data_IF_154335217072
#
_entry.id   IF_154335217072
#
_cell.length_a   1.000
_cell.length_b   1.000
_cell.length_c   1.000
_cell.angle_alpha   90.00
_cell.angle_beta   90.00
_cell.angle_gamma   90.00
#
_symmetry.space_group_name_H-M   'P 1'
#
loop_
_entity.id
_entity.type
_entity.pdbx_description
1 polymer ?
#
# COMPACT_ATOMS: atom_id res chain seq x y z
N UNK A 1 24.07 29.37 17.91
CA UNK A 1 22.33 29.17 18.82
C UNK A 1 22.46 27.66 18.71
N UNK A 2 22.79 27.26 19.94
CA UNK A 2 22.13 25.75 20.21
C UNK A 2 21.03 25.30 20.51
N UNK A 3 20.65 24.05 20.04
CA UNK A 3 20.19 23.30 21.11
C UNK A 3 20.15 21.70 20.33
N UNK A 4 20.87 20.95 21.20
CA UNK A 4 20.81 19.52 20.88
C UNK A 4 20.09 18.95 22.23
N UNK A 5 19.10 18.31 21.59
CA UNK A 5 17.92 17.40 22.44
C UNK A 5 18.59 16.15 22.81
N UNK A 6 19.44 15.91 23.95
CA UNK A 6 19.31 14.36 24.49
C UNK A 6 18.05 14.36 24.93
N UNK A 7 17.74 12.97 24.66
CA UNK A 7 16.20 12.20 25.57
C UNK A 7 17.22 11.25 25.70
N UNK A 8 16.56 10.94 26.85
CA UNK A 8 17.44 9.75 27.96
C UNK A 8 16.55 8.73 27.94
N UNK A 9 17.72 7.77 28.46
CA UNK A 9 17.80 6.31 28.66
C UNK A 9 16.58 5.68 29.84
N UNK A 10 15.70 5.41 29.88
CA UNK A 10 15.28 4.65 31.49
C UNK A 10 14.79 3.36 31.02
N UNK A 11 15.64 2.97 31.95
CA UNK A 11 15.95 1.47 31.74
C UNK A 11 14.87 0.98 33.36
N UNK A 12 14.16 0.09 32.38
CA UNK A 12 12.84 -0.85 33.25
C UNK A 12 13.60 -2.49 32.96
N UNK A 13 13.60 -2.61 34.78
CA UNK A 13 14.18 -4.06 35.24
C UNK A 13 12.75 -4.62 35.44
N UNK A 14 13.35 -5.53 34.68
CA UNK A 14 12.49 -7.55 34.41
C UNK A 14 11.97 -7.64 36.05
N UNK A 15 10.44 -8.16 36.05
CA UNK A 15 9.90 -8.37 37.31
C UNK A 15 9.28 -10.13 36.59
N UNK A 16 9.99 -11.16 37.48
CA UNK A 16 9.42 -12.60 37.16
C UNK A 16 8.25 -12.59 38.15
N UNK A 17 6.87 -13.05 37.94
CA UNK A 17 6.45 -13.75 38.28
C UNK A 17 5.22 -14.67 37.70
N UNK A 18 5.57 -15.73 38.22
CA UNK A 18 4.18 -17.04 37.81
C UNK A 18 3.17 -16.87 38.86
N UNK A 19 1.82 -17.46 38.68
CA UNK A 19 1.16 -18.31 39.29
C UNK A 19 0.23 -18.50 38.50
N UNK A 20 -0.47 -19.87 38.93
CA UNK A 20 -1.33 -20.90 37.71
C UNK A 20 -2.85 -20.52 38.50
N UNK A 21 -3.49 -20.57 37.92
CA UNK A 21 -4.98 -20.42 38.17
C UNK A 21 -6.00 -21.30 37.24
N UNK A 22 -6.63 -22.78 36.81
CA UNK A 22 -7.57 -23.17 36.04
C UNK A 22 -8.98 -22.84 37.40
N UNK A 23 -9.80 -22.60 36.64
CA UNK A 23 -11.31 -23.16 36.43
C UNK A 23 -11.98 -21.92 35.64
N UNK A 24 -12.84 -22.12 35.15
CA UNK A 24 -14.37 -23.36 34.91
C UNK A 24 -15.40 -22.04 34.70
N UNK A 25 -16.54 -21.94 33.67
CA UNK A 25 -17.45 -21.56 33.55
C UNK A 25 -17.72 -21.66 32.41
N UNK A 26 -18.81 -22.85 32.32
CA UNK A 26 -19.95 -22.79 31.17
C UNK A 26 -20.92 -22.08 31.60
N UNK A 27 -21.25 -21.11 30.44
CA UNK A 27 -22.95 -20.60 30.51
C UNK A 27 -23.62 -21.00 29.19
N UNK A 28 -24.68 -21.43 28.53
CA UNK A 28 -25.22 -21.82 28.07
C UNK A 28 -26.39 -20.89 27.99
N UNK A 29 -26.55 -20.15 27.17
CA UNK A 29 -27.76 -18.73 26.81
C UNK A 29 -28.24 -19.24 25.50
N UNK A 30 -29.14 -20.16 25.30
CA UNK A 30 -29.99 -20.21 24.14
C UNK A 30 -31.44 -19.27 24.74
N UNK A 31 -31.41 -17.95 24.03
CA UNK A 31 -32.60 -17.46 23.79
C UNK A 31 -32.58 -17.01 22.29
N UNK A 32 -34.21 -17.56 21.52
CA UNK A 32 -34.34 -17.07 20.09
C UNK A 32 -34.81 -15.62 20.92
N UNK A 33 -35.58 -14.68 20.03
CA UNK A 33 -37.06 -14.21 19.15
C UNK A 33 -36.45 -13.06 18.68
N UNK A 34 -37.33 -12.96 17.53
CA UNK A 34 -37.45 -12.08 16.23
C UNK A 34 -37.54 -10.49 16.88
N UNK A 35 -37.46 -10.07 15.72
CA UNK A 35 -38.47 -8.73 15.84
C UNK A 35 -37.57 -7.59 14.43
N UNK A 36 -38.46 -8.06 13.28
CA UNK A 36 -38.19 -6.74 12.09
C UNK A 36 -38.72 -5.64 13.06
N UNK A 37 -37.65 -4.34 12.37
CA UNK A 37 -38.26 -3.22 12.35
C UNK A 37 -37.99 -2.32 11.75
N UNK A 38 -39.08 -1.38 10.69
CA UNK A 38 -38.72 -0.61 9.32
C UNK A 38 -38.25 0.77 9.97
N UNK A 39 -37.60 1.18 9.38
CA UNK A 39 -36.85 2.82 9.71
C UNK A 39 -36.95 3.34 8.27
N UNK A 40 -37.51 3.36 7.31
CA UNK A 40 -37.54 4.63 6.48
C UNK A 40 -37.69 5.95 6.96
N UNK A 41 -36.65 6.41 6.73
CA UNK A 41 -36.51 8.36 7.14
C UNK A 41 -36.51 9.10 5.30
N UNK A 42 -37.34 9.57 4.85
CA UNK A 42 -37.48 10.69 4.21
C UNK A 42 -37.50 11.80 4.62
N UNK A 43 -36.36 12.25 3.83
CA UNK A 43 -35.52 13.59 3.83
C UNK A 43 -35.58 14.65 2.56
N UNK A 44 -37.14 15.00 2.55
CA UNK A 44 -36.94 16.31 1.48
C UNK A 44 -36.84 17.55 2.16
N UNK A 45 -37.14 18.68 1.05
CA UNK A 45 -36.72 20.10 1.11
C UNK A 45 -35.23 20.58 0.83
N UNK A 46 -35.21 21.25 0.01
CA UNK A 46 -35.84 22.55 -0.71
C UNK A 46 -34.82 23.37 -1.68
N UNK A 47 -35.69 23.52 -2.50
CA UNK A 47 -34.89 24.14 -3.84
C UNK A 47 -34.83 25.76 -4.06
N UNK A 48 -33.79 26.29 -4.16
CA UNK A 48 -33.35 28.12 -4.17
C UNK A 48 -33.02 28.39 -5.58
N UNK A 49 -34.16 29.22 -6.00
CA UNK A 49 -33.53 29.35 -7.48
C UNK A 49 -33.12 31.23 -7.90
N UNK A 50 -32.38 31.53 -8.32
CA UNK A 50 -31.94 32.54 -9.49
C UNK A 50 -32.00 33.95 -8.79
N UNK A 51 -31.37 34.41 -8.62
CA UNK A 51 -31.48 36.08 -9.13
C UNK A 51 -30.12 36.39 -9.72
N UNK A 52 -30.25 36.87 -11.11
CA UNK A 52 -29.05 37.93 -11.34
C UNK A 52 -29.23 39.25 -10.98
N UNK A 53 -28.05 40.08 -11.14
CA UNK A 53 -27.91 41.16 -11.48
C UNK A 53 -26.71 41.78 -11.66
N UNK A 54 -26.98 43.10 -13.10
CA UNK A 54 -25.54 43.24 -13.85
C UNK A 54 -25.14 44.47 -13.37
N UNK A 55 -23.27 45.02 -13.91
CA UNK A 55 -23.04 45.97 -14.54
C UNK A 55 -21.86 46.64 -14.64
N UNK A 56 -21.00 46.52 -15.56
CA UNK A 56 -20.39 47.70 -16.46
C UNK A 56 -18.93 47.89 -15.65
N UNK A 57 -17.31 47.21 -16.13
CA UNK A 57 -16.77 48.68 -16.92
C UNK A 57 -15.61 47.79 -17.29
N UNK A 58 -14.69 48.80 -18.28
CA UNK A 58 -14.10 47.96 -19.03
C UNK A 58 -12.12 48.66 -18.46
N UNK A 59 -11.48 47.70 -18.50
CA UNK A 59 -10.01 48.13 -18.49
C UNK A 59 -9.14 47.61 -19.35
N UNK A 60 -8.57 47.76 -20.24
CA UNK A 60 -7.23 47.66 -20.32
C UNK A 60 -6.40 46.69 -20.72
N UNK A 61 -6.04 46.56 -22.11
CA UNK A 61 -5.01 45.49 -22.91
C UNK A 61 -3.72 45.13 -22.35
N UNK A 62 -3.72 44.38 -21.50
CA UNK A 62 -2.35 43.95 -21.82
C UNK A 62 -2.34 42.24 -22.35
N UNK A 63 -2.22 41.86 -23.32
CA UNK A 63 -1.83 40.39 -24.05
C UNK A 63 -0.30 39.71 -22.95
N UNK A 64 -1.06 39.07 -22.17
CA UNK A 64 0.00 38.26 -21.65
C UNK A 64 0.73 37.04 -23.25
N UNK A 65 1.67 37.33 -24.04
CA UNK A 65 1.82 35.94 -24.71
C UNK A 65 1.83 34.91 -24.03
N UNK A 66 1.19 34.04 -23.87
CA UNK A 66 1.18 32.49 -23.27
C UNK A 66 2.75 31.97 -23.53
N UNK A 67 3.68 32.20 -23.25
CA UNK A 67 5.12 31.10 -23.17
C UNK A 67 4.76 30.06 -23.19
N UNK A 68 4.73 29.16 -24.19
CA UNK A 68 4.03 27.94 -24.75
C UNK A 68 5.14 27.08 -23.70
N UNK A 69 4.64 26.34 -22.71
CA UNK A 69 5.51 25.60 -21.89
C UNK A 69 5.48 24.52 -22.97
N UNK A 70 6.69 24.34 -22.70
CA UNK A 70 6.85 22.74 -23.73
C UNK A 70 5.98 21.69 -23.37
N UNK A 71 5.51 21.29 -24.66
CA UNK A 71 5.10 20.22 -24.88
C UNK A 71 6.12 19.19 -24.32
N UNK A 72 5.89 17.79 -23.19
CA UNK A 72 6.53 17.27 -23.13
C UNK A 72 6.39 15.98 -24.55
N UNK A 73 7.27 16.30 -24.90
CA UNK A 73 7.47 14.75 -26.14
C UNK A 73 7.27 13.93 -25.69
N UNK A 74 6.65 13.19 -25.50
CA UNK A 74 6.40 11.68 -24.83
C UNK A 74 7.48 11.22 -25.83
N UNK A 75 8.36 11.07 -26.40
CA UNK A 75 8.93 10.06 -26.82
C UNK A 75 8.53 8.65 -26.67
N UNK A 76 7.92 8.04 -27.58
CA UNK A 76 7.14 6.44 -27.51
C UNK A 76 8.85 5.37 -26.99
N UNK A 77 8.66 5.34 -25.78
CA UNK A 77 9.67 4.42 -25.30
C UNK A 77 9.87 3.25 -26.02
N UNK A 78 10.63 2.95 -27.10
CA UNK A 78 10.82 1.81 -27.65
C UNK A 78 10.97 0.69 -26.94
N UNK A 79 10.24 -0.42 -27.32
CA UNK A 79 9.74 -1.40 -27.00
C UNK A 79 11.12 -2.66 -27.38
N UNK A 80 11.41 -2.96 -26.04
CA UNK A 80 12.45 -4.16 -25.97
C UNK A 80 12.46 -4.12 -24.50
N UNK A 81 12.04 -3.87 -23.40
CA UNK A 81 12.16 -4.08 -21.77
C UNK A 81 11.27 -4.92 -21.78
N UNK A 82 11.97 -6.18 -21.03
CA UNK A 82 10.96 -7.27 -20.46
C UNK A 82 10.73 -6.60 -19.35
N UNK A 83 9.64 -6.95 -18.45
CA UNK A 83 9.12 -6.14 -17.27
C UNK A 83 10.40 -6.77 -15.91
N UNK A 84 10.43 -5.60 -15.09
CA UNK A 84 11.30 -6.41 -14.20
C UNK A 84 10.90 -7.31 -13.01
N UNK A 85 11.96 -8.29 -12.86
CA UNK A 85 11.46 -9.42 -12.70
C UNK A 85 12.00 -9.70 -11.21
N UNK A 86 11.27 -10.18 -10.90
CA UNK A 86 11.36 -11.15 -8.94
C UNK A 86 10.95 -12.34 -9.50
N UNK A 87 11.93 -12.91 -8.98
CA UNK A 87 12.21 -14.63 -8.58
C UNK A 87 11.96 -15.12 -7.40
N UNK A 88 10.95 -15.95 -7.49
CA UNK A 88 10.90 -16.81 -6.45
C UNK A 88 11.72 -18.40 -6.37
N UNK A 89 12.64 -18.08 -5.90
CA UNK A 89 13.45 -19.76 -5.29
C UNK A 89 14.23 -19.23 -4.10
N UNK A 90 14.57 -20.51 -3.52
CA UNK A 90 14.71 -20.58 -2.21
C UNK A 90 14.34 -20.34 -1.16
N UNK A 91 12.60 -20.30 -1.45
CA UNK A 91 11.96 -19.60 -0.45
C UNK A 91 12.01 -18.09 -0.10
N UNK A 92 12.65 -17.57 -1.25
CA UNK A 92 12.88 -15.89 -1.06
C UNK A 92 12.04 -15.17 -2.42
N UNK A 93 12.10 -14.09 -2.31
CA UNK A 93 11.66 -12.92 -3.58
C UNK A 93 13.51 -12.73 -4.10
N UNK A 94 13.81 -12.76 -5.08
CA UNK A 94 15.08 -12.07 -5.87
C UNK A 94 14.93 -11.46 -6.70
N UNK A 95 15.56 -9.72 -6.95
CA UNK A 95 15.86 -9.27 -5.76
C UNK A 95 14.71 -9.13 -4.54
N UNK A 96 14.93 -9.07 -3.64
CA UNK A 96 14.48 -8.38 -2.12
C UNK A 96 13.67 -7.58 -2.10
N UNK A 97 14.80 -6.28 -2.83
CA UNK A 97 14.40 -4.97 -3.19
C UNK A 97 14.56 -4.26 -4.71
N UNK A 98 12.98 -4.13 -5.02
CA UNK A 98 13.48 -3.70 -6.50
C UNK A 98 12.97 -2.38 -6.51
N UNK A 99 13.61 -1.45 -7.46
CA UNK A 99 13.31 -0.04 -7.59
C UNK A 99 12.45 0.31 -9.08
N UNK A 100 11.60 0.57 -9.14
CA UNK A 100 11.04 1.07 -10.70
C UNK A 100 10.48 2.35 -10.69
N UNK A 101 10.27 3.21 -11.79
CA UNK A 101 9.67 4.06 -12.28
C UNK A 101 8.05 3.94 -12.08
N UNK A 102 7.34 4.61 -11.66
CA UNK A 102 5.60 4.64 -11.84
C UNK A 102 4.95 4.43 -12.98
N UNK A 103 4.03 3.33 -13.31
CA UNK A 103 3.90 2.98 -14.16
C UNK A 103 4.20 1.86 -14.82
N UNK A 104 4.97 1.39 -13.91
CA UNK A 104 5.80 0.14 -14.26
C UNK A 104 4.87 -1.44 -13.88
N UNK A 105 5.48 -2.05 -14.78
CA UNK A 105 4.49 -3.15 -14.29
C UNK A 105 5.44 -4.36 -14.34
N UNK A 106 5.99 -5.28 -12.77
CA UNK A 106 6.66 -5.79 -12.25
C UNK A 106 5.93 -7.39 -12.41
N UNK A 107 6.82 -8.32 -12.71
CA UNK A 107 6.91 -10.08 -12.80
C UNK A 107 7.36 -10.63 -11.74
N UNK A 108 6.71 -11.74 -10.90
CA UNK A 108 7.11 -12.41 -10.62
C UNK A 108 6.96 -13.50 -11.00
N UNK A 109 8.07 -14.45 -11.27
CA UNK A 109 8.32 -15.95 -11.78
C UNK A 109 8.73 -17.27 -10.71
N UNK A 110 8.11 -17.87 -10.33
CA UNK A 110 8.55 -19.12 -9.60
C UNK A 110 9.32 -19.86 -10.18
N UNK A 111 10.71 -20.38 -9.90
CA UNK A 111 11.34 -21.19 -10.90
C UNK A 111 11.82 -22.21 -9.94
N UNK A 112 10.95 -22.50 -8.53
CA UNK A 112 10.97 -23.46 -7.85
C UNK A 112 10.03 -24.58 -8.05
N UNK A 113 10.16 -25.73 -7.41
CA UNK A 113 8.57 -26.62 -7.42
C UNK A 113 8.20 -26.11 -5.90
N UNK A 114 8.77 -25.52 -5.04
CA UNK A 114 7.62 -25.16 -4.17
C UNK A 114 6.25 -24.05 -4.92
N UNK A 115 5.30 -23.77 -4.03
CA UNK A 115 4.20 -23.16 -4.65
C UNK A 115 4.31 -21.59 -3.72
N UNK A 116 4.48 -20.62 -4.44
CA UNK A 116 4.17 -19.22 -3.99
C UNK A 116 2.86 -18.81 -4.29
N UNK A 117 3.43 -17.40 -3.36
CA UNK A 117 2.01 -16.24 -4.11
C UNK A 117 2.78 -15.00 -3.77
N UNK A 118 1.95 -13.78 -4.39
CA UNK A 118 2.74 -12.35 -3.76
C UNK A 118 1.22 -11.70 -2.88
N UNK A 119 1.70 -11.17 -1.60
CA UNK A 119 0.66 -10.66 -0.69
C UNK A 119 1.19 -9.54 -0.59
N UNK A 120 -0.09 -8.18 -1.09
CA UNK A 120 0.54 -7.31 -0.18
C UNK A 120 0.80 -7.00 1.26
N UNK A 121 1.50 -6.48 2.23
CA UNK A 121 1.66 -6.47 3.44
C UNK A 121 2.44 -5.39 4.11
N UNK A 122 2.22 -4.53 4.67
CA UNK A 122 3.05 -3.83 5.96
C UNK A 122 3.83 -3.84 6.84
N UNK A 123 5.02 -3.86 6.91
CA UNK A 123 5.67 -4.35 8.13
C UNK A 123 6.18 -3.35 9.36
N UNK A 124 6.12 -1.46 8.37
CA UNK A 124 6.51 -0.58 8.68
C UNK A 124 6.00 0.91 8.56
N UNK A 125 6.13 1.96 9.53
CA UNK A 125 5.71 2.97 9.18
C UNK A 125 5.42 4.00 7.48
N UNK A 126 6.63 3.34 6.96
CA UNK A 126 7.03 3.62 5.56
C UNK A 126 6.26 2.89 4.40
N UNK A 127 5.65 2.28 4.88
CA UNK A 127 4.95 0.93 3.62
C UNK A 127 3.80 1.87 3.29
N UNK A 128 3.39 1.74 2.19
CA UNK A 128 2.32 2.61 1.80
C UNK A 128 1.16 1.52 1.38
N UNK A 129 0.03 1.58 1.75
CA UNK A 129 -1.38 1.11 1.78
C UNK A 129 -1.78 0.40 0.57
N UNK A 130 -1.53 -0.74 0.10
CA UNK A 130 -2.14 -1.03 -1.23
C UNK A 130 -2.84 -2.17 -0.72
N UNK A 131 -3.64 -3.22 -1.59
CA UNK A 131 -3.99 -3.84 -1.93
C UNK A 131 -3.91 -5.26 -3.10
N UNK A 132 -3.06 -6.12 -2.76
CA UNK A 132 -2.52 -7.22 -3.79
C UNK A 132 -2.54 -8.71 -3.45
N UNK A 133 -3.36 -9.34 -4.00
CA UNK A 133 -2.94 -10.69 -3.57
C UNK A 133 -3.45 -11.57 -5.06
N UNK A 134 -2.09 -12.36 -5.37
CA UNK A 134 -1.89 -13.27 -6.47
C UNK A 134 -2.74 -14.61 -5.67
N UNK A 135 -3.29 -15.67 -6.43
CA UNK A 135 -3.36 -16.95 -6.88
C UNK A 135 -2.15 -17.80 -6.01
N UNK A 136 -2.09 -18.76 -6.12
CA UNK A 136 -0.82 -20.23 -6.19
C UNK A 136 -0.25 -19.69 -7.38
N UNK A 137 0.77 -19.31 -7.16
CA UNK A 137 2.08 -19.68 -8.38
C UNK A 137 2.91 -21.00 -8.29
N UNK A 138 2.85 -21.94 -8.94
CA UNK A 138 3.60 -23.55 -9.34
C UNK A 138 4.49 -23.01 -10.19
N UNK A 139 5.53 -23.75 -10.47
CA UNK A 139 6.93 -24.19 -10.99
C UNK A 139 7.01 -23.56 -12.47
N UNK A 140 7.59 -22.63 -12.68
CA UNK A 140 7.40 -21.51 -13.99
C UNK A 140 6.37 -20.47 -14.18
N UNK A 141 5.36 -20.87 -13.07
CA UNK A 141 4.37 -19.82 -13.39
C UNK A 141 4.87 -18.09 -12.91
N UNK A 142 4.18 -17.14 -13.38
CA UNK A 142 4.46 -16.12 -13.41
C UNK A 142 3.00 -15.20 -13.20
N UNK A 143 3.30 -14.20 -12.20
CA UNK A 143 2.22 -13.19 -11.52
C UNK A 143 2.47 -11.74 -12.08
N UNK A 144 1.73 -11.12 -12.47
CA UNK A 144 2.36 -9.47 -12.49
C UNK A 144 1.32 -8.55 -11.73
N UNK A 145 2.05 -7.23 -11.48
CA UNK A 145 1.29 -6.11 -10.76
C UNK A 145 1.85 -5.14 -11.29
N UNK A 146 1.32 -3.85 -11.73
CA UNK A 146 1.18 -2.79 -12.22
C UNK A 146 1.00 -1.37 -10.83
N UNK A 147 2.78 -0.54 -10.82
CA UNK A 147 2.42 0.33 -9.86
C UNK A 147 2.31 1.65 -10.40
N UNK A 148 0.65 2.46 -10.18
CA UNK A 148 1.02 3.85 -11.10
C UNK A 148 1.90 4.52 -9.91
N UNK A 149 1.61 4.64 -8.88
CA UNK A 149 1.98 5.79 -7.84
C UNK A 149 3.43 5.48 -7.31
N UNK A 150 4.21 6.77 -6.93
CA UNK A 150 4.90 6.36 -5.70
C UNK A 150 4.88 6.21 -4.99
N UNK A 151 5.80 5.12 -4.22
CA UNK A 151 5.38 4.34 -2.91
C UNK A 151 6.43 3.13 -2.35
N UNK A 152 6.24 3.06 -1.35
CA UNK A 152 7.12 1.52 -0.68
C UNK A 152 6.15 0.48 -0.57
N UNK A 153 6.32 -0.29 -1.56
CA UNK A 153 4.81 -1.47 -1.82
C UNK A 153 5.86 -2.99 -1.15
N UNK A 154 5.61 -2.77 0.25
CA UNK A 154 5.90 -4.21 0.89
C UNK A 154 5.03 -5.01 0.39
N UNK A 155 5.63 -6.13 0.53
CA UNK A 155 4.83 -7.85 0.22
C UNK A 155 5.39 -8.89 1.06
N UNK A 156 4.84 -10.06 1.26
CA UNK A 156 5.48 -11.38 1.44
C UNK A 156 4.59 -12.37 0.78
N UNK A 157 4.85 -13.74 0.79
CA UNK A 157 4.14 -14.62 0.57
C UNK A 157 3.70 -15.47 1.61
N UNK A 158 2.02 -15.20 1.31
CA UNK A 158 1.37 -15.82 2.74
C UNK A 158 1.25 -16.86 2.92
N UNK A 159 2.27 -18.21 1.99
CA UNK A 159 2.09 -19.54 2.23
C UNK A 159 3.27 -19.42 3.31
N UNK A 160 4.42 -19.07 2.98
CA UNK A 160 5.57 -19.26 4.35
C UNK A 160 6.00 -18.40 5.03
N UNK A 161 5.00 -17.28 4.81
CA UNK A 161 5.40 -15.67 6.02
C UNK A 161 5.74 -15.09 5.74
N UNK A 162 5.93 -13.63 6.20
CA UNK A 162 6.72 -12.68 6.11
C UNK A 162 8.13 -12.37 6.53
N UNK A 163 8.42 -13.35 7.77
CA UNK A 163 9.83 -13.98 8.40
C UNK A 163 10.54 -14.61 7.62
N UNK A 164 10.27 -15.83 6.55
CA UNK A 164 10.99 -16.41 5.25
C UNK A 164 10.77 -15.81 4.34
N UNK A 165 9.78 -14.91 4.19
CA UNK A 165 9.78 -14.71 2.20
C UNK A 165 9.16 -13.05 2.19
N UNK A 166 9.58 -12.47 2.22
CA UNK A 166 9.13 -10.91 1.87
C UNK A 166 9.82 -10.11 0.78
N UNK A 167 9.70 -9.08 0.39
CA UNK A 167 10.29 -8.19 -0.40
C UNK A 167 9.75 -6.50 -0.53
N UNK A 168 10.25 -6.07 -1.26
CA UNK A 168 9.60 -4.26 -1.31
C UNK A 168 9.85 -3.82 -2.60
N UNK A 169 8.96 -3.38 -3.15
CA UNK A 169 8.88 -2.59 -4.40
C UNK A 169 8.87 -1.16 -4.36
N UNK A 170 9.88 -0.31 -4.31
CA UNK A 170 10.24 1.16 -4.39
C UNK A 170 10.22 1.68 -5.54
N UNK A 171 8.52 2.92 -5.13
CA UNK A 171 8.50 3.00 -6.94
C UNK A 171 8.97 5.04 -7.07
N UNK A 172 9.37 5.06 -7.84
CA UNK A 172 9.60 6.78 -8.17
C UNK A 172 10.47 7.33 -7.12
N UNK A 173 10.12 8.58 -6.92
CA UNK A 173 10.59 9.15 -5.78
C UNK A 173 11.01 8.66 -4.14
N UNK A 174 9.96 7.22 -4.12
CA UNK A 174 10.52 7.19 -2.67
C UNK A 174 11.56 6.17 -2.42
N UNK A 175 12.07 6.03 -1.33
CA UNK A 175 13.03 5.66 -0.68
C UNK A 175 13.14 4.70 0.67
N UNK A 176 13.34 3.05 0.44
CA UNK A 176 13.12 2.77 1.71
C UNK A 176 14.67 2.18 2.17
N UNK A 177 15.48 2.32 3.26
CA UNK A 177 16.32 2.19 4.36
C UNK A 177 15.79 1.09 5.45
N UNK A 178 14.51 0.67 5.53
CA UNK A 178 13.90 -0.65 6.60
C UNK A 178 14.48 -1.33 6.51
N UNK A 179 14.03 -2.41 7.82
CA UNK A 179 14.69 -3.91 7.33
C UNK A 179 13.90 -4.56 7.81
N UNK A 180 13.81 -5.79 6.25
CA UNK A 180 12.18 -6.45 6.16
C UNK A 180 12.72 -7.25 6.99
N UNK A 181 11.08 -8.27 7.20
CA UNK A 181 10.97 -9.11 8.10
C UNK A 181 11.91 -10.34 8.02
N UNK A 182 12.46 -10.74 6.65
CA UNK A 182 13.59 -12.10 6.26
C UNK A 182 14.52 -11.66 6.17
N UNK A 183 15.15 -10.51 6.55
CA UNK A 183 16.44 -10.10 7.04
C UNK A 183 17.16 -11.09 7.96
#
# INVERSE_FOLDING_TARGET
MRLTRRRALAAATAGLGLLAGCTGGDDAGETDDETESTGSETGTTTATTASLETTTSPDTTATPTPTESPTPTSEPASDDESDPLVTMESVAFSPMRLSVEPGTTVAWENREALQHNVRAASFDDAATDWSFQSGTVGRDGRVTYRFDDSGVYQYDCGIHGSKAMCGVVVVGDASYDGTLPCE
#
